data_IF_169415364701
#
_entry.id   IF_169415364701
#
_cell.length_a   1.000
_cell.length_b   1.000
_cell.length_c   1.000
_cell.angle_alpha   90.00
_cell.angle_beta   90.00
_cell.angle_gamma   90.00
#
_symmetry.space_group_name_H-M   'P 1'
#
loop_
_entity.id
_entity.type
_entity.pdbx_description
1 polymer ?
#
# COMPACT_ATOMS: atom_id res chain seq x y z
N UNK A 1 26.53 -2.43 10.74
CA UNK A 1 25.60 -1.51 9.60
C UNK A 1 24.54 -2.53 9.70
N UNK A 2 23.51 -2.05 10.33
CA UNK A 2 22.37 -3.18 10.50
C UNK A 2 21.50 -3.28 9.15
N UNK A 3 21.55 -4.04 8.04
CA UNK A 3 20.49 -4.89 7.49
C UNK A 3 19.26 -4.33 7.62
N UNK A 4 18.10 -3.06 7.89
CA UNK A 4 17.47 -3.98 8.21
C UNK A 4 16.36 -3.68 7.26
N UNK A 5 15.51 -4.88 6.68
CA UNK A 5 14.26 -4.87 6.19
C UNK A 5 13.50 -4.05 6.10
N UNK A 6 13.42 -3.14 5.76
CA UNK A 6 12.46 -2.00 5.60
C UNK A 6 11.41 -2.05 4.56
N UNK A 7 10.24 -1.48 4.72
CA UNK A 7 9.54 -1.34 3.74
C UNK A 7 9.98 -0.06 2.50
N UNK A 8 10.10 -0.76 1.33
CA UNK A 8 11.13 0.14 -0.07
C UNK A 8 9.91 1.56 -0.11
N UNK A 9 8.69 1.60 0.47
CA UNK A 9 7.71 3.17 1.00
C UNK A 9 8.62 4.49 1.21
N UNK A 10 8.97 5.18 0.50
CA UNK A 10 9.64 6.27 1.04
C UNK A 10 8.57 6.67 2.14
N UNK A 11 7.14 6.40 2.13
CA UNK A 11 6.39 7.37 3.40
C UNK A 11 6.15 5.82 4.56
N UNK A 12 6.55 5.02 4.26
CA UNK A 12 6.34 3.66 5.26
C UNK A 12 7.76 3.34 5.84
N UNK A 13 8.24 3.85 7.45
CA UNK A 13 9.29 3.07 7.71
C UNK A 13 9.03 1.79 8.46
N UNK A 14 8.24 1.07 7.86
CA UNK A 14 7.89 0.14 8.47
C UNK A 14 9.05 -1.19 8.76
N UNK A 15 9.20 -1.78 10.09
CA UNK A 15 10.27 -2.69 9.35
C UNK A 15 9.71 -4.16 9.28
N UNK A 16 9.55 -4.81 8.18
CA UNK A 16 9.49 -5.83 7.36
C UNK A 16 9.90 -7.17 8.32
N UNK A 17 10.99 -7.33 9.12
CA UNK A 17 11.46 -8.00 9.87
C UNK A 17 10.34 -8.58 11.10
N UNK A 18 9.74 -9.72 10.85
CA UNK A 18 8.79 -10.17 12.01
C UNK A 18 6.75 -9.68 11.38
N UNK A 19 7.11 -9.34 10.25
CA UNK A 19 5.41 -9.05 9.44
C UNK A 19 5.53 -9.74 8.41
N UNK A 20 4.40 -9.87 8.00
CA UNK A 20 3.78 -10.88 6.81
C UNK A 20 4.09 -9.55 5.74
N UNK A 21 4.96 -9.55 4.91
CA UNK A 21 5.32 -9.01 3.67
C UNK A 21 5.94 -9.18 2.36
N UNK A 22 5.74 -8.58 1.38
CA UNK A 22 5.65 -9.16 -0.04
C UNK A 22 6.81 -8.87 -0.52
N UNK A 23 7.49 -9.64 -1.67
CA UNK A 23 8.41 -9.75 -1.73
C UNK A 23 8.46 -9.54 -3.48
N UNK A 24 8.17 -7.80 -4.06
CA UNK A 24 8.18 -7.54 -5.48
C UNK A 24 9.51 -7.07 -5.78
N UNK A 25 9.70 -7.73 -7.24
CA UNK A 25 10.90 -7.80 -7.97
C UNK A 25 12.28 -7.37 -7.45
N UNK A 26 12.22 -8.38 -6.17
CA UNK A 26 13.61 -8.36 -5.31
C UNK A 26 13.58 -7.40 -4.54
N UNK A 27 12.58 -6.84 -4.12
CA UNK A 27 12.23 -5.95 -2.88
C UNK A 27 11.06 -6.19 -1.89
N UNK A 28 11.27 -5.80 -0.96
CA UNK A 28 10.69 -5.98 0.10
C UNK A 28 9.39 -4.82 0.61
N UNK A 29 8.22 -5.16 0.56
CA UNK A 29 7.04 -4.22 0.61
C UNK A 29 5.90 -4.75 2.03
N UNK A 30 5.48 -4.04 2.38
CA UNK A 30 4.82 -3.89 3.46
C UNK A 30 3.28 -4.41 2.93
N UNK A 31 2.42 -5.47 3.06
CA UNK A 31 1.03 -6.07 2.63
C UNK A 31 -0.20 -4.77 2.22
N UNK A 32 0.37 -3.56 3.51
CA UNK A 32 -0.84 -2.19 3.14
C UNK A 32 -0.08 -1.43 2.30
N UNK A 33 1.38 -1.26 1.71
CA UNK A 33 2.14 -0.30 0.92
C UNK A 33 1.49 -1.51 0.00
N UNK A 34 1.58 -2.43 -0.31
CA UNK A 34 1.38 -3.06 -1.61
C UNK A 34 -0.15 -3.40 -2.12
N UNK A 35 -1.27 -3.53 -1.16
CA UNK A 35 -2.44 -3.11 -1.16
C UNK A 35 -3.00 -1.34 -1.73
N UNK A 36 -2.25 -0.44 -1.07
CA UNK A 36 -2.57 0.75 -1.23
C UNK A 36 -2.10 0.78 -3.03
N UNK A 37 -0.40 0.53 -3.16
CA UNK A 37 0.01 0.91 -4.72
C UNK A 37 -0.84 -0.19 -5.64
N UNK A 38 -1.22 -0.82 -5.45
CA UNK A 38 -2.32 -2.05 -6.23
C UNK A 38 -3.69 -1.69 -6.13
N UNK A 39 -3.82 -0.71 -5.40
CA UNK A 39 -5.06 0.14 -5.31
C UNK A 39 -5.69 0.38 -6.79
N UNK A 40 -6.60 0.12 -7.19
CA UNK A 40 -6.79 0.51 -8.59
C UNK A 40 -7.52 1.93 -8.45
N UNK A 41 -6.77 2.82 -9.40
CA UNK A 41 -7.79 4.36 -9.28
C UNK A 41 -9.74 3.61 -9.80
N UNK A 42 -10.05 4.41 -9.19
CA UNK A 42 -11.61 4.47 -9.45
C UNK A 42 -11.66 5.79 -10.94
N UNK A 43 -12.29 4.61 -12.04
CA UNK A 43 -12.33 4.54 -13.22
C UNK A 43 -13.30 6.34 -13.27
N UNK A 44 -14.10 6.09 -12.55
CA UNK A 44 -15.45 7.00 -12.32
C UNK A 44 -15.00 8.49 -11.93
N UNK A 45 -14.06 8.70 -10.78
CA UNK A 45 -13.47 9.25 -9.97
C UNK A 45 -12.09 9.48 -9.81
N UNK A 46 -11.39 9.28 -10.34
CA UNK A 46 -10.14 9.50 -10.67
C UNK A 46 -8.98 9.04 -9.22
N UNK A 47 -9.90 8.27 -7.96
CA UNK A 47 -9.04 8.52 -6.62
C UNK A 47 -8.64 6.97 -6.79
N UNK A 48 -7.74 6.82 -5.38
CA UNK A 48 -7.01 4.92 -5.60
C UNK A 48 -8.20 4.43 -4.67
N UNK A 49 -8.61 3.00 -5.12
CA UNK A 49 -9.49 2.27 -4.21
C UNK A 49 -8.40 1.87 -3.20
N UNK A 50 -7.81 2.35 -2.21
CA UNK A 50 -7.26 1.42 -1.50
C UNK A 50 -7.53 2.16 0.09
N UNK A 51 -7.56 3.35 0.50
CA UNK A 51 -7.66 4.25 1.75
C UNK A 51 -8.95 5.04 1.43
N UNK A 52 -9.42 4.88 0.72
CA UNK A 52 -10.48 6.17 0.42
C UNK A 52 -11.82 5.53 1.54
N UNK A 53 -11.83 6.41 2.36
CA UNK A 53 -12.87 6.21 3.18
C UNK A 53 -14.23 6.31 2.14
N UNK A 54 -15.46 5.65 2.93
CA UNK A 54 -16.05 5.11 1.75
C UNK A 54 -17.14 6.68 1.17
N UNK A 55 -17.17 7.03 -0.40
CA UNK A 55 -17.84 7.74 -0.88
C UNK A 55 -19.35 7.71 0.09
N UNK A 56 -20.00 8.39 0.08
CA UNK A 56 -21.46 8.22 0.22
C UNK A 56 -21.96 8.50 -1.35
N UNK A 57 -22.81 7.49 -1.38
CA UNK A 57 -23.44 7.22 -2.93
C UNK A 57 -24.34 8.26 -2.86
N UNK A 58 -24.88 9.49 -3.53
CA UNK A 58 -26.16 10.03 -3.50
C UNK A 58 -26.70 9.00 -3.99
N UNK A 59 -28.57 8.97 -3.77
CA UNK A 59 -29.45 8.51 -4.15
C UNK A 59 -29.95 9.37 -5.40
N UNK A 60 -30.39 8.35 -7.03
CA UNK A 60 -31.15 8.71 -7.77
C UNK A 60 -31.97 10.35 -7.33
#
# INVERSE_FOLDING_TARGET
LTSRSLCRRDTCDVPLRGQRYVMKSGRPCCRDCFESLFAEPCQACGDPIGTAPPRPVPPP
#
